data_IF_475889011897
#
_entry.id   IF_475889011897
#
_cell.length_a   1.000
_cell.length_b   1.000
_cell.length_c   1.000
_cell.angle_alpha   90.00
_cell.angle_beta   90.00
_cell.angle_gamma   90.00
#
_symmetry.space_group_name_H-M   'P 1'
#
loop_
_entity.id
_entity.type
_entity.pdbx_description
1 polymer ?
#
# COMPACT_ATOMS: atom_id res chain seq x y z
N UNK A 1 40.97 -18.51 79.38
CA UNK A 1 39.85 -19.53 79.42
C UNK A 1 38.83 -18.74 80.09
N UNK A 2 38.07 -19.09 79.71
CA UNK A 2 36.13 -18.57 79.97
C UNK A 2 35.81 -17.09 80.63
N UNK A 3 35.04 -17.07 80.14
CA UNK A 3 33.73 -16.37 80.62
C UNK A 3 33.72 -14.80 81.67
N UNK A 4 32.82 -14.37 81.07
CA UNK A 4 32.19 -13.30 82.17
C UNK A 4 32.22 -11.83 82.65
N UNK A 5 31.21 -11.29 82.10
CA UNK A 5 31.02 -10.26 82.98
C UNK A 5 29.85 -8.43 82.59
N UNK A 6 28.86 -8.49 82.39
CA UNK A 6 27.84 -7.86 81.77
C UNK A 6 28.35 -6.14 82.61
N UNK A 7 27.71 -5.33 81.65
CA UNK A 7 26.86 -4.05 82.02
C UNK A 7 26.26 -3.42 80.89
N UNK A 8 25.05 -3.46 81.42
CA UNK A 8 24.25 -2.20 80.71
C UNK A 8 23.92 -1.10 80.62
N UNK A 9 23.60 -0.26 79.40
CA UNK A 9 22.42 0.96 79.41
C UNK A 9 21.72 1.06 77.97
N UNK A 10 20.54 1.12 78.58
CA UNK A 10 18.59 1.32 77.81
C UNK A 10 19.04 1.83 76.77
N UNK A 11 17.41 1.55 75.98
CA UNK A 11 17.05 1.34 74.90
C UNK A 11 16.77 2.40 73.83
N UNK A 12 17.42 2.70 72.22
CA UNK A 12 17.27 3.48 71.47
C UNK A 12 15.84 3.20 70.75
N UNK A 13 14.95 3.55 70.13
CA UNK A 13 13.25 3.16 69.45
C UNK A 13 13.78 2.37 68.06
N UNK A 14 13.52 1.53 68.17
CA UNK A 14 13.09 0.91 66.62
C UNK A 14 11.77 1.29 65.80
N UNK A 15 12.25 1.89 64.58
CA UNK A 15 11.32 1.79 64.07
C UNK A 15 11.15 1.04 62.12
N UNK A 16 10.06 0.65 61.78
CA UNK A 16 10.11 -0.48 60.61
C UNK A 16 10.39 0.04 59.46
N UNK A 17 11.23 -1.23 58.88
CA UNK A 17 11.81 -1.32 57.48
C UNK A 17 10.36 -1.65 56.45
N UNK A 18 10.29 0.15 56.10
CA UNK A 18 9.44 -0.48 54.55
C UNK A 18 10.21 -0.32 53.17
N UNK A 19 10.53 -1.13 52.50
CA UNK A 19 11.51 -1.11 50.90
C UNK A 19 10.15 -0.73 49.93
N UNK A 20 10.26 0.34 49.91
CA UNK A 20 9.56 1.05 48.10
C UNK A 20 10.66 1.77 47.22
N UNK A 21 11.16 1.17 46.02
CA UNK A 21 11.63 1.68 45.10
C UNK A 21 11.11 3.05 44.27
N UNK A 22 12.05 4.27 44.86
CA UNK A 22 11.46 5.40 44.32
C UNK A 22 12.05 5.55 42.85
N UNK A 23 11.07 5.68 41.81
CA UNK A 23 11.50 6.41 40.47
C UNK A 23 11.96 8.12 40.20
N UNK A 24 12.93 7.90 39.68
CA UNK A 24 13.91 9.31 39.55
C UNK A 24 12.97 10.22 38.25
N UNK A 25 13.26 11.22 38.87
CA UNK A 25 12.07 12.39 37.71
C UNK A 25 12.68 12.76 36.24
N UNK A 26 11.48 13.08 35.75
CA UNK A 26 12.05 12.94 34.24
C UNK A 26 12.86 14.13 33.88
N UNK A 27 13.88 13.97 33.69
CA UNK A 27 14.61 14.98 32.27
C UNK A 27 14.07 15.57 31.45
N UNK A 28 13.70 16.61 31.16
CA UNK A 28 13.00 17.29 30.13
C UNK A 28 14.22 17.97 29.33
N UNK A 29 14.58 17.02 28.39
CA UNK A 29 15.17 17.89 26.96
C UNK A 29 14.51 18.61 26.52
N UNK A 30 14.40 19.60 26.31
CA UNK A 30 14.40 21.02 25.22
C UNK A 30 14.92 21.00 24.44
N UNK A 31 14.38 20.25 22.96
CA UNK A 31 15.06 20.09 22.09
C UNK A 31 14.26 21.43 21.34
N UNK A 32 15.93 22.36 21.37
CA UNK A 32 14.75 24.04 20.49
C UNK A 32 15.29 23.19 19.05
N UNK A 33 13.97 23.60 18.50
CA UNK A 33 14.04 23.24 17.38
C UNK A 33 14.15 24.68 16.71
N UNK A 34 15.32 24.76 15.78
CA UNK A 34 15.48 26.02 14.86
C UNK A 34 14.17 26.02 13.68
N UNK A 35 13.67 27.03 13.42
CA UNK A 35 12.91 26.92 12.27
C UNK A 35 13.86 27.44 11.09
N UNK A 36 13.84 26.09 10.08
CA UNK A 36 14.27 26.43 8.87
C UNK A 36 13.20 26.98 7.79
N UNK A 37 12.77 28.11 7.78
CA UNK A 37 12.58 28.77 6.41
C UNK A 37 13.51 27.87 5.20
N UNK A 38 12.28 27.68 4.44
CA UNK A 38 12.85 27.58 2.89
C UNK A 38 11.67 27.79 1.78
N UNK A 39 11.80 29.25 1.39
CA UNK A 39 10.93 29.47 0.59
C UNK A 39 11.63 29.25 -0.74
N UNK A 40 10.80 28.62 -1.82
CA UNK A 40 11.13 28.78 -3.20
C UNK A 40 10.57 29.77 -3.94
N UNK A 41 11.69 30.44 -4.04
CA UNK A 41 10.95 31.61 -5.43
C UNK A 41 11.15 30.87 -6.41
N UNK A 42 10.32 30.69 -7.33
CA UNK A 42 10.63 30.49 -8.77
C UNK A 42 11.24 31.79 -9.44
N UNK A 43 12.57 32.23 -9.72
CA UNK A 43 12.62 33.38 -11.22
C UNK A 43 12.17 33.26 -12.03
N UNK A 44 11.26 33.76 -12.49
CA UNK A 44 10.51 33.74 -13.86
C UNK A 44 11.55 34.72 -15.03
N UNK A 45 11.96 33.92 -16.44
CA UNK A 45 13.01 34.61 -17.24
C UNK A 45 11.85 34.62 -18.23
N UNK A 46 11.02 35.69 -18.99
CA UNK A 46 10.76 35.43 -19.87
C UNK A 46 11.45 35.37 -21.22
N UNK A 47 10.73 34.67 -22.22
CA UNK A 47 11.24 34.95 -23.07
C UNK A 47 10.37 35.15 -24.27
N UNK A 48 10.16 36.36 -25.33
CA UNK A 48 8.45 36.56 -25.52
C UNK A 48 8.56 35.74 -27.28
N UNK A 49 7.02 35.92 -27.37
CA UNK A 49 6.93 34.86 -28.55
C UNK A 49 7.11 35.49 -30.01
N UNK A 50 7.21 34.76 -31.20
CA UNK A 50 6.70 34.81 -32.38
C UNK A 50 5.78 34.10 -32.89
N UNK A 51 4.44 34.38 -32.92
CA UNK A 51 3.00 33.82 -33.30
C UNK A 51 3.16 33.76 -35.03
N UNK A 52 2.52 32.25 -35.56
CA UNK A 52 2.17 32.91 -36.83
C UNK A 52 0.99 32.01 -36.58
N UNK A 53 0.17 32.48 -37.28
CA UNK A 53 -1.32 31.82 -37.05
C UNK A 53 -1.83 30.99 -38.40
N UNK A 54 -2.76 29.86 -38.08
CA UNK A 54 -3.30 29.26 -39.27
C UNK A 54 -4.37 28.33 -38.85
N UNK A 55 -5.90 28.73 -38.78
CA UNK A 55 -6.96 27.88 -38.77
C UNK A 55 -7.00 27.07 -39.84
N UNK A 56 -7.66 26.11 -39.73
CA UNK A 56 -9.37 25.41 -40.11
C UNK A 56 -9.68 24.40 -38.95
N UNK A 57 -11.16 24.25 -39.02
CA UNK A 57 -11.60 23.36 -38.34
C UNK A 57 -11.72 22.43 -39.14
N UNK A 58 -12.23 20.94 -38.25
CA UNK A 58 -12.27 19.82 -38.81
C UNK A 58 -12.57 18.94 -37.10
N UNK A 59 -14.25 18.60 -37.21
CA UNK A 59 -15.20 18.06 -36.40
C UNK A 59 -14.61 16.71 -36.90
N UNK A 60 -14.36 16.06 -35.85
CA UNK A 60 -13.57 14.29 -36.53
C UNK A 60 -14.55 13.68 -35.52
N UNK A 61 -15.49 12.91 -35.61
CA UNK A 61 -16.39 11.76 -35.33
C UNK A 61 -15.13 10.31 -34.92
N UNK A 62 -15.31 10.18 -33.36
CA UNK A 62 -14.70 9.30 -32.88
C UNK A 62 -15.44 8.21 -33.28
N UNK A 63 -15.02 7.17 -34.37
CA UNK A 63 -14.67 6.16 -34.68
C UNK A 63 -13.92 4.98 -35.03
N UNK A 64 -13.91 3.76 -33.71
CA UNK A 64 -13.35 2.64 -33.95
C UNK A 64 -12.22 2.30 -34.22
N UNK A 65 -11.26 1.71 -33.40
CA UNK A 65 -10.30 0.22 -33.41
C UNK A 65 -8.66 0.95 -34.10
N UNK A 66 -7.85 1.97 -32.94
CA UNK A 66 -6.19 1.75 -33.45
C UNK A 66 -5.88 0.35 -33.10
N UNK A 67 -5.75 -0.41 -34.07
CA UNK A 67 -5.15 -0.86 -33.96
C UNK A 67 -3.68 -0.76 -33.91
N UNK A 68 -2.70 -0.86 -32.93
CA UNK A 68 -1.23 -0.90 -32.38
C UNK A 68 -0.50 -1.03 -33.39
N UNK A 69 -0.02 -0.08 -34.56
CA UNK A 69 0.76 0.35 -35.55
C UNK A 69 1.88 0.22 -34.39
N UNK A 70 3.17 -1.06 -34.43
CA UNK A 70 4.54 -0.62 -34.07
C UNK A 70 5.08 0.38 -34.92
N UNK A 71 5.61 1.31 -33.76
CA UNK A 71 6.10 2.74 -34.23
C UNK A 71 7.04 2.27 -34.71
N UNK A 72 8.04 2.67 -36.23
CA UNK A 72 9.11 2.12 -36.68
C UNK A 72 10.49 2.33 -35.52
N UNK A 73 11.30 1.75 -35.48
CA UNK A 73 12.24 1.73 -34.60
C UNK A 73 13.27 2.71 -35.07
N UNK A 74 13.42 4.09 -35.34
CA UNK A 74 14.62 4.32 -35.11
C UNK A 74 15.11 4.55 -34.12
N UNK A 75 16.91 5.15 -34.17
CA UNK A 75 17.83 4.87 -33.38
C UNK A 75 17.73 5.54 -32.01
N UNK A 76 16.48 5.24 -31.04
CA UNK A 76 16.11 5.54 -29.92
C UNK A 76 16.95 4.51 -28.52
N UNK A 77 17.42 5.60 -27.82
CA UNK A 77 18.04 5.50 -26.44
C UNK A 77 17.29 5.18 -25.41
N UNK A 78 16.01 4.98 -25.61
CA UNK A 78 14.92 4.28 -24.41
C UNK A 78 13.48 2.99 -25.31
N UNK A 79 13.06 2.28 -24.17
CA UNK A 79 12.36 1.64 -24.37
C UNK A 79 11.05 1.86 -23.87
N UNK A 80 9.84 1.80 -24.10
CA UNK A 80 8.45 1.85 -22.83
C UNK A 80 7.79 1.11 -23.61
N UNK A 81 6.96 0.35 -23.25
CA UNK A 81 6.42 -1.20 -23.69
C UNK A 81 5.27 -1.94 -22.40
N UNK A 82 4.17 -1.72 -22.72
CA UNK A 82 3.34 -2.41 -21.26
C UNK A 82 3.55 -4.26 -21.63
N UNK A 83 3.70 -4.47 -20.40
CA UNK A 83 4.22 -6.40 -20.18
C UNK A 83 2.87 -7.01 -20.37
N UNK A 84 2.19 -7.37 -21.41
CA UNK A 84 0.89 -7.79 -21.15
C UNK A 84 1.30 -9.60 -21.93
N UNK A 85 0.59 -9.97 -20.34
CA UNK A 85 0.71 -11.79 -20.56
C UNK A 85 -0.15 -12.55 -21.13
N UNK A 86 -1.50 -12.44 -21.06
CA UNK A 86 -2.67 -12.56 -21.45
C UNK A 86 -3.13 -11.60 -22.38
N UNK A 87 -3.21 -11.89 -23.93
CA UNK A 87 -3.18 -11.08 -25.12
C UNK A 87 -4.63 -10.70 -25.25
N UNK A 88 -5.47 -11.15 -24.11
CA UNK A 88 -7.38 -11.00 -23.98
C UNK A 88 -7.22 -9.95 -22.91
N UNK A 89 -6.36 -9.15 -22.71
CA UNK A 89 -6.55 -8.00 -21.18
C UNK A 89 -6.38 -6.98 -22.44
N UNK A 90 -7.40 -5.83 -22.57
CA UNK A 90 -7.89 -4.24 -22.77
C UNK A 90 -7.23 -3.74 -21.20
N UNK A 91 -6.03 -2.70 -22.01
CA UNK A 91 -6.05 -1.48 -21.18
C UNK A 91 -7.05 -0.55 -20.53
N UNK A 92 -6.97 -0.53 -19.56
CA UNK A 92 -8.21 1.41 -19.34
C UNK A 92 -7.15 2.13 -20.20
N UNK A 93 -8.26 2.82 -20.95
CA UNK A 93 -8.05 4.40 -21.79
C UNK A 93 -7.36 4.91 -20.60
N UNK A 94 -7.35 5.27 -19.12
CA UNK A 94 -6.77 6.24 -18.47
C UNK A 94 -4.87 5.41 -18.55
N UNK A 95 -4.49 3.85 -18.51
CA UNK A 95 -3.87 3.11 -18.53
C UNK A 95 -2.86 3.52 -20.04
N UNK A 96 -3.30 3.60 -21.24
CA UNK A 96 -2.73 3.94 -22.15
C UNK A 96 -2.76 5.45 -22.39
N UNK A 97 -3.37 6.61 -21.83
CA UNK A 97 -3.21 7.61 -21.54
C UNK A 97 -1.69 8.24 -20.69
N UNK A 98 -1.53 7.37 -19.34
CA UNK A 98 -0.44 7.43 -18.65
C UNK A 98 0.84 7.32 -19.59
N UNK A 99 0.46 5.82 -20.36
CA UNK A 99 1.78 5.29 -21.13
C UNK A 99 2.15 5.81 -21.83
N UNK A 100 1.50 6.57 -22.84
CA UNK A 100 1.50 7.64 -23.88
C UNK A 100 1.74 8.56 -23.88
N UNK A 101 1.74 9.36 -22.75
CA UNK A 101 2.31 10.64 -21.92
C UNK A 101 3.48 10.32 -21.16
N UNK A 102 4.14 9.46 -20.85
CA UNK A 102 5.24 8.96 -19.91
C UNK A 102 6.03 8.97 -21.76
N UNK A 103 5.15 7.99 -22.70
CA UNK A 103 6.56 7.85 -24.06
C UNK A 103 6.55 9.36 -24.25
N UNK A 104 6.00 10.24 -24.08
CA UNK A 104 5.67 11.35 -25.47
C UNK A 104 6.87 12.56 -24.58
N UNK A 105 7.11 12.02 -23.16
CA UNK A 105 8.15 12.57 -21.91
C UNK A 105 10.08 12.37 -22.27
N UNK A 106 9.54 11.12 -22.65
CA UNK A 106 10.70 10.31 -23.13
C UNK A 106 11.34 10.62 -24.31
N UNK A 107 10.58 10.94 -25.40
CA UNK A 107 10.57 11.18 -26.59
C UNK A 107 11.25 12.47 -26.77
N UNK A 108 10.79 13.46 -26.10
CA UNK A 108 11.04 14.78 -25.89
C UNK A 108 12.76 15.03 -24.95
N UNK A 109 13.09 13.67 -24.49
CA UNK A 109 14.30 13.99 -23.95
C UNK A 109 14.14 14.32 -22.55
N UNK A 110 12.70 14.34 -21.88
CA UNK A 110 12.60 14.72 -20.19
C UNK A 110 13.30 13.10 -19.48
N UNK A 111 13.98 13.44 -19.11
CA UNK A 111 14.47 12.01 -17.91
C UNK A 111 13.90 11.59 -16.66
N UNK A 112 13.54 10.22 -16.86
CA UNK A 112 13.03 9.92 -15.19
C UNK A 112 13.99 10.75 -13.94
N UNK A 113 13.08 11.28 -13.33
CA UNK A 113 13.55 11.65 -11.63
C UNK A 113 13.78 10.92 -10.93
N UNK A 114 15.03 9.85 -9.99
CA UNK A 114 14.63 9.52 -8.90
C UNK A 114 14.14 10.04 -7.62
N UNK A 115 13.36 9.66 -6.75
CA UNK A 115 12.52 10.11 -6.12
C UNK A 115 13.69 10.11 -4.97
N UNK A 116 13.90 11.38 -3.88
CA UNK A 116 14.93 11.34 -2.86
C UNK A 116 14.56 10.38 -1.65
N UNK A 117 13.26 9.93 -1.87
CA UNK A 117 12.70 9.11 -0.25
C UNK A 117 12.38 7.74 -0.81
N UNK A 118 12.42 7.19 0.04
CA UNK A 118 11.87 6.01 -0.04
C UNK A 118 12.94 4.71 0.13
N UNK A 119 13.31 3.47 -0.10
CA UNK A 119 14.04 2.43 0.65
C UNK A 119 14.49 1.73 -0.89
N UNK A 120 14.01 1.81 -2.01
CA UNK A 120 13.92 2.01 -3.40
C UNK A 120 14.09 2.59 -4.50
N UNK A 121 14.28 2.18 -5.57
CA UNK A 121 14.18 2.86 -7.14
C UNK A 121 12.76 3.46 -7.31
N UNK A 122 12.12 4.78 -7.02
CA UNK A 122 11.23 5.13 -7.75
C UNK A 122 11.32 5.98 -8.64
N UNK A 123 10.56 6.27 -9.52
CA UNK A 123 11.13 7.69 -10.63
C UNK A 123 9.62 8.46 -11.61
N UNK A 124 10.20 9.29 -11.06
CA UNK A 124 9.12 10.05 -11.62
C UNK A 124 9.17 10.34 -12.97
N UNK A 125 8.18 10.26 -13.70
CA UNK A 125 8.65 10.26 -15.06
C UNK A 125 7.80 11.74 -15.46
N UNK A 126 7.82 12.32 -16.44
CA UNK A 126 7.83 13.57 -16.68
C UNK A 126 6.72 13.66 -18.15
N UNK A 127 5.91 14.44 -18.12
CA UNK A 127 4.66 14.64 -19.50
C UNK A 127 5.83 15.47 -20.29
N UNK A 128 5.41 15.92 -21.50
CA UNK A 128 5.96 16.23 -23.04
C UNK A 128 6.69 17.68 -22.45
N UNK A 129 6.09 18.35 -21.76
CA UNK A 129 6.29 19.78 -21.57
C UNK A 129 7.61 19.93 -20.39
N UNK A 130 7.74 18.28 -19.58
CA UNK A 130 8.83 18.64 -18.28
C UNK A 130 8.37 19.28 -17.07
N UNK A 131 6.63 19.71 -17.09
CA UNK A 131 5.93 20.56 -16.02
C UNK A 131 5.76 19.63 -15.05
N UNK A 132 5.29 18.73 -15.36
CA UNK A 132 4.20 17.95 -14.58
C UNK A 132 4.81 16.59 -14.51
N UNK A 133 4.55 15.36 -13.33
CA UNK A 133 4.39 14.09 -13.36
C UNK A 133 3.25 13.73 -14.22
N UNK A 134 3.57 12.84 -14.67
CA UNK A 134 2.27 11.56 -15.70
C UNK A 134 2.70 10.21 -14.65
N UNK A 135 3.69 9.45 -14.55
CA UNK A 135 3.46 8.80 -13.48
C UNK A 135 5.25 8.36 -12.75
N UNK A 136 4.54 7.11 -11.50
CA UNK A 136 5.92 6.81 -10.90
C UNK A 136 6.33 5.44 -11.42
N UNK A 137 7.19 5.38 -12.20
CA UNK A 137 8.11 3.59 -12.15
C UNK A 137 8.78 3.08 -10.96
N UNK A 138 8.27 2.00 -10.66
CA UNK A 138 9.10 1.14 -9.40
C UNK A 138 10.10 0.04 -10.28
N UNK A 139 11.29 -0.19 -10.64
CA UNK A 139 11.88 -1.19 -11.16
C UNK A 139 11.83 -2.44 -10.27
N UNK A 140 11.36 -3.44 -10.89
CA UNK A 140 11.58 -4.70 -9.78
C UNK A 140 13.15 -5.02 -9.45
N UNK A 141 14.11 -4.82 -9.93
CA UNK A 141 15.41 -5.25 -9.79
C UNK A 141 16.21 -4.14 -8.56
N UNK A 142 15.33 -2.94 -8.55
CA UNK A 142 15.63 -1.74 -7.32
C UNK A 142 14.59 -1.83 -6.41
N UNK A 143 13.93 -2.58 -5.95
CA UNK A 143 13.27 -2.72 -5.17
C UNK A 143 14.21 -2.85 -3.59
N UNK A 144 13.42 -2.83 -2.63
CA UNK A 144 14.46 -2.76 -1.44
C UNK A 144 15.03 -4.40 -0.82
N UNK A 145 16.40 -4.37 -0.89
CA UNK A 145 17.05 -5.35 -0.85
C UNK A 145 17.25 -6.27 -2.16
N UNK A 146 16.94 -5.61 -2.87
CA UNK A 146 17.30 -5.78 -4.77
C UNK A 146 18.85 -5.94 -5.08
N UNK A 147 19.01 -6.73 -6.04
CA UNK A 147 20.21 -6.46 -6.93
C UNK A 147 20.70 -5.39 -7.16
N UNK A 148 19.99 -4.36 -7.61
CA UNK A 148 20.81 -3.27 -7.99
C UNK A 148 19.59 -2.22 -7.93
N UNK A 149 19.86 -2.60 -6.03
CA UNK A 149 19.07 -1.29 -4.99
C UNK A 149 19.93 -0.12 -5.35
N UNK A 150 19.36 1.26 -5.90
CA UNK A 150 20.22 2.21 -5.63
C UNK A 150 20.31 3.27 -4.08
N UNK A 151 19.64 2.85 -3.19
CA UNK A 151 19.62 2.87 -1.98
C UNK A 151 21.12 2.67 -1.01
N UNK A 152 21.88 1.58 -1.83
CA UNK A 152 22.73 0.91 -1.04
C UNK A 152 22.29 -0.05 0.25
N UNK A 153 20.72 -0.51 0.00
CA UNK A 153 20.71 -1.60 0.97
C UNK A 153 21.43 -2.89 1.29
N UNK A 154 22.02 -3.92 1.65
CA UNK A 154 22.09 -5.10 1.59
C UNK A 154 21.06 -6.16 0.17
N UNK A 155 22.25 -7.09 -0.23
CA UNK A 155 21.25 -7.62 -0.92
C UNK A 155 20.34 -8.87 0.09
N UNK A 156 19.18 -9.47 -0.62
CA UNK A 156 18.86 -10.40 0.71
C UNK A 156 18.90 -11.42 0.08
N UNK A 157 19.53 -12.53 1.32
CA UNK A 157 20.40 -13.82 1.11
C UNK A 157 19.05 -14.81 1.17
N UNK A 158 17.96 -15.08 1.42
CA UNK A 158 17.02 -15.92 1.61
C UNK A 158 15.72 -15.51 0.61
N UNK A 159 15.79 -14.28 0.02
CA UNK A 159 14.88 -13.78 -0.08
C UNK A 159 13.41 -13.22 0.18
N UNK A 160 14.15 -12.70 1.21
CA UNK A 160 12.80 -12.14 1.91
C UNK A 160 13.11 -10.37 1.90
N UNK A 161 11.68 -9.99 2.05
CA UNK A 161 11.79 -8.60 1.67
C UNK A 161 12.10 -7.57 2.96
N UNK A 162 11.39 -6.49 3.33
CA UNK A 162 11.45 -5.63 3.99
C UNK A 162 10.53 -5.74 5.32
N UNK A 163 9.53 -6.39 4.33
CA UNK A 163 8.49 -7.39 5.38
C UNK A 163 7.82 -8.37 5.23
N UNK A 164 7.57 -9.04 6.83
CA UNK A 164 7.58 -10.81 6.67
C UNK A 164 6.37 -11.46 5.88
N UNK A 165 6.87 -12.19 5.63
CA UNK A 165 5.76 -12.87 4.10
C UNK A 165 5.61 -12.23 2.68
N UNK A 166 6.79 -11.69 2.89
CA UNK A 166 7.40 -10.33 1.43
C UNK A 166 8.10 -11.14 1.05
N UNK A 167 8.36 -11.21 -0.71
CA UNK A 167 9.67 -11.33 -0.91
C UNK A 167 10.12 -10.29 -2.49
N UNK A 168 11.28 -9.90 -1.99
CA UNK A 168 11.98 -9.15 -3.41
C UNK A 168 12.02 -9.45 -4.79
N UNK A 169 11.70 -8.92 -5.36
CA UNK A 169 11.24 -8.72 -6.61
C UNK A 169 9.92 -9.28 -7.26
N UNK A 170 8.85 -8.51 -5.91
CA UNK A 170 7.27 -8.92 -5.79
C UNK A 170 6.78 -7.81 -5.65
N UNK A 171 7.53 -6.83 -5.44
CA UNK A 171 6.99 -5.33 -4.77
C UNK A 171 5.75 -4.88 -6.12
N UNK A 172 6.55 -5.23 -7.35
CA UNK A 172 5.58 -4.30 -8.46
C UNK A 172 4.44 -5.18 -8.95
N UNK A 173 4.14 -6.60 -8.56
CA UNK A 173 3.23 -7.10 -9.02
C UNK A 173 2.23 -6.70 -8.11
N UNK A 174 2.33 -6.94 -6.78
CA UNK A 174 1.73 -6.30 -5.91
C UNK A 174 1.13 -4.83 -6.07
N UNK A 175 1.76 -4.17 -6.37
CA UNK A 175 1.54 -2.97 -6.80
C UNK A 175 0.48 -2.77 -7.81
N UNK A 176 0.54 -3.69 -9.26
CA UNK A 176 -0.39 -3.93 -9.87
C UNK A 176 -1.59 -4.58 -9.63
N UNK A 177 -1.54 -5.53 -8.38
CA UNK A 177 -2.92 -6.55 -7.70
C UNK A 177 -3.94 -5.52 -6.89
N UNK A 178 -2.73 -4.50 -6.37
CA UNK A 178 -3.90 -3.55 -5.80
C UNK A 178 -4.56 -3.07 -6.69
N UNK A 179 -4.11 -2.36 -7.84
CA UNK A 179 -5.20 -1.67 -8.42
C UNK A 179 -5.94 -2.89 -9.20
N UNK A 180 -6.04 -3.73 -9.62
CA UNK A 180 -6.62 -4.57 -10.46
C UNK A 180 -7.92 -5.09 -9.46
N UNK A 181 -7.71 -5.22 -8.08
CA UNK A 181 -8.44 -5.69 -7.15
C UNK A 181 -9.89 -4.46 -6.10
N UNK A 182 -9.04 -3.40 -6.62
CA UNK A 182 -9.55 -2.01 -6.47
C UNK A 182 -10.85 -1.91 -7.46
N UNK A 183 -12.05 -2.94 -6.92
CA UNK A 183 -13.21 -2.88 -7.82
C UNK A 183 -13.68 -1.73 -7.84
N UNK A 184 -14.48 -1.07 -9.04
CA UNK A 184 -15.31 -0.19 -8.75
C UNK A 184 -16.76 -0.84 -8.19
N UNK A 185 -17.45 0.28 -7.80
CA UNK A 185 -19.18 0.26 -6.59
C UNK A 185 -19.86 -0.54 -7.45
N UNK A 186 -19.63 -0.63 -9.04
CA UNK A 186 -20.26 -0.97 -10.09
C UNK A 186 -20.46 -2.31 -9.93
N UNK A 187 -19.58 -3.19 -9.01
CA UNK A 187 -19.17 -4.43 -9.45
C UNK A 187 -17.85 -4.47 -9.76
N UNK A 188 -17.43 -5.84 -10.15
CA UNK A 188 -15.78 -6.19 -10.18
C UNK A 188 -14.90 -5.32 -11.55
N UNK A 189 -14.18 -5.07 -11.49
CA UNK A 189 -13.49 -4.44 -12.56
C UNK A 189 -13.42 -5.51 -13.85
N UNK A 190 -13.87 -4.62 -14.97
CA UNK A 190 -13.97 -5.98 -15.95
C UNK A 190 -12.73 -5.83 -16.16
N UNK A 191 -12.61 -6.87 -17.02
CA UNK A 191 -11.43 -7.47 -18.25
C UNK A 191 -10.70 -6.53 -18.91
N UNK A 192 -11.51 -5.33 -19.39
CA UNK A 192 -12.27 -4.49 -20.15
C UNK A 192 -11.83 -2.91 -19.74
N UNK A 193 -11.70 -2.49 -17.91
CA UNK A 193 -12.13 -1.72 -17.58
C UNK A 193 -11.56 -0.42 -16.77
N UNK A 194 -12.57 0.68 -17.12
CA UNK A 194 -12.14 2.34 -17.05
C UNK A 194 -12.96 2.65 -15.70
N UNK A 195 -13.63 2.04 -14.99
CA UNK A 195 -13.93 2.51 -13.84
C UNK A 195 -13.32 2.66 -12.86
N UNK A 196 -13.64 3.95 -11.92
CA UNK A 196 -12.55 4.00 -11.20
C UNK A 196 -12.96 3.31 -9.55
N UNK A 197 -11.99 2.77 -9.35
CA UNK A 197 -12.03 1.75 -8.25
C UNK A 197 -12.60 2.19 -6.50
N UNK A 198 -12.99 1.44 -6.10
CA UNK A 198 -13.47 1.87 -4.76
C UNK A 198 -12.97 2.62 -3.68
N UNK A 199 -11.49 1.91 -3.40
CA UNK A 199 -10.62 2.72 -2.24
C UNK A 199 -9.54 3.93 -3.49
N UNK A 200 -9.58 4.07 -5.02
CA UNK A 200 -9.26 4.74 -5.56
C UNK A 200 -7.57 4.52 -5.73
N UNK A 201 -6.95 3.35 -5.89
CA UNK A 201 -5.80 2.93 -6.50
C UNK A 201 -5.71 3.76 -7.92
N UNK A 202 -4.53 4.42 -7.89
CA UNK A 202 -4.22 4.90 -9.02
C UNK A 202 -3.90 3.81 -10.23
N UNK A 203 -4.54 4.14 -11.61
CA UNK A 203 -4.14 3.06 -12.44
C UNK A 203 -2.41 2.82 -12.58
N UNK A 204 -2.49 1.62 -11.96
CA UNK A 204 -1.36 0.89 -12.35
C UNK A 204 -1.00 -0.29 -12.63
N UNK A 205 -0.09 -0.19 -13.40
CA UNK A 205 0.65 -1.36 -14.80
C UNK A 205 1.51 -1.92 -14.69
N UNK A 206 2.08 -3.34 -15.08
CA UNK A 206 3.19 -3.86 -15.63
C UNK A 206 3.83 -3.10 -16.42
N UNK A 207 5.16 -2.35 -17.02
CA UNK A 207 5.83 -2.14 -18.13
C UNK A 207 7.54 -2.50 -17.72
N UNK A 208 7.96 -2.41 -19.27
CA UNK A 208 9.47 -2.41 -19.42
C UNK A 208 9.37 -1.34 -20.10
N UNK A 209 10.82 -1.01 -19.32
CA UNK A 209 11.45 0.75 -19.68
C UNK A 209 12.83 0.39 -19.75
N UNK A 210 13.54 0.87 -20.90
CA UNK A 210 14.99 1.33 -20.94
C UNK A 210 15.09 2.65 -20.99
N UNK A 211 15.85 2.90 -20.17
CA UNK A 211 16.28 4.52 -20.06
C UNK A 211 17.41 4.56 -19.24
N UNK A 212 18.16 5.28 -19.48
CA UNK A 212 19.86 5.38 -19.02
C UNK A 212 19.80 6.46 -17.58
N UNK A 213 18.29 6.60 -17.23
CA UNK A 213 17.84 7.90 -16.10
C UNK A 213 17.62 7.20 -15.36
N UNK A 214 17.80 5.92 -15.18
CA UNK A 214 17.77 4.51 -14.11
C UNK A 214 18.78 3.70 -13.74
N UNK A 215 18.85 3.30 -12.46
CA UNK A 215 20.28 2.75 -12.01
C UNK A 215 20.57 1.72 -12.11
N UNK A 216 21.40 1.98 -13.17
CA UNK A 216 22.54 1.09 -14.19
C UNK A 216 24.40 0.65 -13.41
N UNK A 217 24.41 -0.32 -12.68
CA UNK A 217 25.46 -0.60 -12.01
C UNK A 217 26.32 -1.16 -13.25
N UNK A 218 25.79 -1.62 -13.72
CA UNK A 218 26.63 -2.03 -15.27
C UNK A 218 26.66 -1.73 -16.73
N UNK A 219 25.96 -2.47 -17.46
CA UNK A 219 25.74 -2.09 -19.13
C UNK A 219 23.96 -1.85 -18.71
N UNK A 220 23.49 -1.06 -19.40
CA UNK A 220 22.16 -0.58 -19.67
C UNK A 220 21.21 -1.44 -20.41
N UNK A 221 20.40 -2.06 -19.41
CA UNK A 221 19.60 -2.79 -19.40
C UNK A 221 17.78 -2.89 -19.37
N UNK A 222 17.25 -3.09 -20.05
CA UNK A 222 15.73 -2.91 -19.70
C UNK A 222 15.08 -3.68 -18.70
N UNK A 223 14.31 -1.86 -17.78
CA UNK A 223 13.93 -2.69 -16.56
C UNK A 223 12.79 -3.16 -16.56
N UNK A 224 12.20 -4.04 -15.59
CA UNK A 224 10.74 -4.44 -15.88
C UNK A 224 10.08 -4.08 -14.30
N UNK A 225 8.98 -3.57 -14.04
CA UNK A 225 8.70 -2.49 -12.80
C UNK A 225 6.84 -2.38 -12.65
N UNK A 226 6.67 -1.79 -11.62
CA UNK A 226 4.79 -1.23 -11.98
C UNK A 226 5.07 0.08 -12.40
N UNK A 227 4.33 0.62 -13.11
CA UNK A 227 4.07 2.16 -13.53
C UNK A 227 2.47 2.46 -13.23
N UNK A 228 2.54 3.55 -12.13
CA UNK A 228 1.30 3.76 -11.57
C UNK A 228 0.94 5.03 -12.07
N UNK A 229 -0.18 5.43 -12.47
CA UNK A 229 -0.17 7.12 -12.80
C UNK A 229 0.26 7.70 -11.64
N UNK A 230 0.93 8.85 -11.60
CA UNK A 230 0.80 10.42 -11.07
C UNK A 230 -0.47 10.97 -10.50
N UNK A 231 -0.82 11.15 -9.44
CA UNK A 231 -2.04 12.00 -9.12
C UNK A 231 -1.60 13.03 -8.62
N UNK A 232 -2.07 14.29 -8.68
CA UNK A 232 -1.85 15.79 -8.40
C UNK A 232 -2.96 15.69 -6.93
N UNK A 233 -1.84 15.87 -6.08
CA UNK A 233 -2.43 16.03 -4.70
C UNK A 233 -1.92 16.96 -3.92
N UNK A 234 -2.30 17.11 -2.63
CA UNK A 234 -1.72 18.14 -1.73
C UNK A 234 -1.27 17.61 -0.32
N UNK A 235 -0.36 16.64 -0.61
CA UNK A 235 0.54 15.75 0.20
C UNK A 235 0.13 14.69 0.83
N UNK A 236 1.25 14.33 1.89
CA UNK A 236 0.13 12.92 2.44
C UNK A 236 -0.45 13.46 3.56
N UNK A 237 -0.92 12.55 3.88
CA UNK A 237 -2.03 12.28 5.79
C UNK A 237 -1.12 12.57 7.05
N UNK A 238 0.44 12.55 6.90
CA UNK A 238 1.64 13.01 7.77
C UNK A 238 1.71 14.15 8.60
N UNK A 239 1.12 14.91 7.49
CA UNK A 239 1.21 16.61 7.28
C UNK A 239 -0.26 17.39 8.25
N UNK A 240 -1.18 16.36 8.31
CA UNK A 240 -2.78 16.57 8.94
C UNK A 240 -3.14 15.84 9.93
N UNK A 241 -4.04 16.40 10.67
CA UNK A 241 -4.75 16.18 11.52
C UNK A 241 -5.71 14.84 11.29
N UNK A 242 -6.00 13.94 12.28
CA UNK A 242 -6.49 12.61 11.40
C UNK A 242 -8.33 13.25 11.35
N UNK A 243 -8.44 14.10 12.47
CA UNK A 243 -9.79 14.14 12.49
C UNK A 243 -10.45 14.76 11.16
N UNK A 244 -9.79 15.42 10.30
CA UNK A 244 -10.07 16.23 9.16
C UNK A 244 -10.31 15.42 8.07
N UNK A 245 -9.89 13.57 8.08
CA UNK A 245 -10.66 12.84 6.98
C UNK A 245 -11.83 12.90 6.77
N UNK A 246 -12.95 13.01 5.75
CA UNK A 246 -14.05 12.05 5.57
C UNK A 246 -14.07 11.24 5.93
N UNK A 247 -15.16 10.40 6.53
CA UNK A 247 -15.20 8.94 6.99
C UNK A 247 -15.73 7.84 6.08
N UNK A 248 -16.28 8.19 4.80
CA UNK A 248 -16.34 7.73 4.02
C UNK A 248 -14.85 7.01 3.09
N UNK A 249 -14.05 7.97 3.07
CA UNK A 249 -12.61 7.72 2.46
C UNK A 249 -11.77 7.06 3.29
N UNK A 250 -11.66 7.21 4.35
CA UNK A 250 -11.28 6.28 5.25
C UNK A 250 -11.62 4.86 5.27
N UNK A 251 -12.95 4.92 5.31
CA UNK A 251 -13.49 3.21 5.04
C UNK A 251 -13.04 2.92 3.92
N UNK A 252 -13.45 3.36 2.79
CA UNK A 252 -12.85 2.83 1.40
C UNK A 252 -11.03 2.22 1.56
N UNK A 253 -10.63 3.40 2.16
CA UNK A 253 -8.87 2.62 2.14
C UNK A 253 -9.07 1.58 3.14
N UNK A 254 -9.50 1.62 4.65
CA UNK A 254 -10.14 -0.13 5.07
C UNK A 254 -10.32 -0.89 4.54
N UNK A 255 -11.47 -0.95 3.83
CA UNK A 255 -11.54 -1.76 3.13
C UNK A 255 -10.33 -2.54 2.15
N UNK A 256 -9.64 -2.06 1.83
CA UNK A 256 -8.66 -2.51 0.64
C UNK A 256 -7.80 -3.55 1.28
N UNK A 257 -7.18 -2.42 2.23
CA UNK A 257 -6.05 -2.85 3.33
C UNK A 257 -6.46 -4.16 3.89
N UNK A 258 -7.42 -4.20 4.53
CA UNK A 258 -7.57 -5.34 5.27
C UNK A 258 -8.26 -6.58 4.34
N UNK A 259 -8.64 -6.36 2.70
CA UNK A 259 -8.95 -7.63 2.05
C UNK A 259 -7.40 -7.72 1.23
N UNK A 260 -6.10 -7.11 1.28
CA UNK A 260 -4.87 -6.88 0.54
C UNK A 260 -4.08 -7.13 1.72
N UNK A 261 -4.86 -7.49 3.52
CA UNK A 261 -3.06 -7.51 4.54
C UNK A 261 -2.29 -6.57 4.08
N UNK A 262 -2.68 -5.44 4.05
CA UNK A 262 -1.20 -4.65 3.88
C UNK A 262 -0.61 -4.45 5.06
N UNK A 263 1.28 -4.66 4.73
CA UNK A 263 2.11 -4.92 6.18
C UNK A 263 2.59 -3.07 6.19
N UNK A 264 2.21 -2.41 5.03
CA UNK A 264 3.30 -0.72 5.53
C UNK A 264 2.16 0.07 5.22
N UNK A 265 0.47 -0.02 5.45
CA UNK A 265 -0.40 1.46 5.39
C UNK A 265 0.02 2.53 6.54
N UNK A 266 1.16 3.11 6.14
CA UNK A 266 1.54 4.32 7.01
C UNK A 266 0.62 5.90 6.31
N UNK A 267 0.89 7.09 7.04
CA UNK A 267 0.13 7.99 6.65
C UNK A 267 0.52 8.48 5.52
N UNK A 268 1.73 8.31 5.06
CA UNK A 268 3.00 8.72 4.55
C UNK A 268 2.62 7.98 2.88
N UNK A 269 1.78 6.84 3.33
CA UNK A 269 1.21 6.08 1.84
C UNK A 269 -0.12 6.79 1.59
N UNK A 270 -0.75 7.57 1.96
CA UNK A 270 -2.29 8.19 1.78
C UNK A 270 -1.94 9.19 1.28
N UNK A 271 -2.71 10.13 -0.27
CA UNK A 271 -2.61 11.02 -0.20
C UNK A 271 -3.69 11.56 -0.14
N UNK A 272 -3.61 13.10 0.14
CA UNK A 272 -5.07 14.15 0.05
C UNK A 272 -5.35 14.44 -1.66
N UNK A 273 -5.94 14.48 -1.77
CA UNK A 273 -6.76 14.79 -3.28
C UNK A 273 -7.59 16.02 -2.83
N UNK A 274 -8.21 16.39 -4.63
CA UNK A 274 -9.09 16.99 -4.36
C UNK A 274 -10.39 16.44 -4.92
N UNK A 275 -11.37 16.46 -5.26
CA UNK A 275 -12.21 15.86 -6.15
C UNK A 275 -12.65 17.14 -7.68
N UNK A 276 -12.56 16.98 -8.41
CA UNK A 276 -12.34 18.21 -9.58
C UNK A 276 -13.69 19.20 -9.48
N UNK A 277 -15.26 18.28 -9.35
CA UNK A 277 -15.97 18.87 -9.53
C UNK A 277 -16.93 19.44 -8.14
N UNK A 278 -16.06 19.55 -6.78
CA UNK A 278 -17.20 19.90 -5.72
C UNK A 278 -16.11 20.26 -4.79
N UNK A 279 -14.55 19.90 -4.84
CA UNK A 279 -14.13 20.52 -3.85
C UNK A 279 -14.20 19.78 -2.39
N UNK A 280 -14.11 18.55 -2.45
CA UNK A 280 -14.16 17.72 -1.95
C UNK A 280 -12.78 16.81 -1.29
N UNK A 281 -12.55 16.83 -0.16
CA UNK A 281 -11.50 15.84 0.28
C UNK A 281 -11.47 14.54 -0.36
N UNK A 282 -10.28 14.12 -0.91
CA UNK A 282 -10.60 12.76 -1.01
C UNK A 282 -9.37 12.18 -0.82
N UNK A 283 -9.33 10.42 -0.11
CA UNK A 283 -7.86 9.75 0.36
C UNK A 283 -7.66 8.97 -0.83
N UNK A 284 -5.99 9.24 -1.48
CA UNK A 284 -5.73 8.19 -2.65
C UNK A 284 -4.70 7.63 -1.83
N UNK A 285 -4.94 6.00 -1.85
CA UNK A 285 -4.08 4.88 -1.82
C UNK A 285 -2.97 5.05 -2.48
N UNK A 286 -1.49 4.92 -1.89
CA UNK A 286 -0.45 4.50 -2.99
C UNK A 286 0.18 3.61 -2.30
N UNK A 287 1.63 3.11 -2.77
CA UNK A 287 2.41 2.38 -2.41
C UNK A 287 1.88 0.76 -1.92
N UNK A 288 1.19 0.17 -2.35
CA UNK A 288 0.97 -1.19 -1.98
C UNK A 288 2.02 -2.59 -2.59
N UNK A 289 3.29 -1.89 -2.38
CA UNK A 289 4.54 -2.97 -2.67
C UNK A 289 4.82 -4.04 -1.26
N UNK A 290 3.97 -4.19 -0.56
CA UNK A 290 4.04 -4.82 0.76
C UNK A 290 2.68 -5.80 1.42
N UNK A 291 1.52 -5.62 0.41
CA UNK A 291 0.55 -6.33 0.50
C UNK A 291 0.47 -7.18 -0.14
N UNK A 292 -0.73 -8.37 0.22
CA UNK A 292 -0.92 -9.63 -0.51
C UNK A 292 -0.03 -10.59 0.56
N UNK A 293 0.60 -10.66 1.49
CA UNK A 293 2.09 -11.48 2.35
C UNK A 293 1.80 -12.97 2.29
N UNK A 294 2.64 -13.74 2.85
CA UNK A 294 2.17 -15.23 3.08
C UNK A 294 1.72 -15.86 4.06
N UNK A 295 1.86 -14.12 5.27
CA UNK A 295 1.48 -14.51 7.07
C UNK A 295 0.94 -12.85 7.27
N UNK A 296 0.29 -12.73 8.07
CA UNK A 296 -0.14 -11.52 9.06
C UNK A 296 0.51 -10.78 9.46
N UNK A 297 1.61 -11.53 9.98
CA UNK A 297 2.78 -11.14 11.32
C UNK A 297 3.09 -9.59 11.09
N UNK A 298 3.08 -8.74 9.81
CA UNK A 298 3.41 -7.36 9.45
C UNK A 298 2.35 -6.16 9.31
N UNK A 299 0.89 -7.40 9.37
CA UNK A 299 0.22 -6.39 9.35
C UNK A 299 -0.03 -4.65 10.15
N UNK A 300 0.08 -3.52 9.08
CA UNK A 300 -0.14 -2.45 9.96
C UNK A 300 -0.79 -1.75 9.06
N UNK A 301 -1.90 -0.94 9.55
CA UNK A 301 -2.74 -0.22 9.28
C UNK A 301 -2.83 1.00 10.54
N UNK A 302 -2.10 2.20 9.59
CA UNK A 302 -2.44 3.75 10.43
C UNK A 302 -3.40 4.47 11.12
N UNK A 303 -5.10 3.72 9.95
CA UNK A 303 -6.25 4.31 9.69
C UNK A 303 -6.57 3.65 11.41
N UNK A 304 -6.18 2.41 11.95
CA UNK A 304 -6.79 2.51 13.01
C UNK A 304 -7.37 3.21 13.91
N UNK A 305 -5.66 4.57 13.88
CA UNK A 305 -5.98 5.22 15.15
C UNK A 305 -6.76 6.45 14.85
N UNK A 306 -7.10 6.46 13.78
CA UNK A 306 -8.02 7.65 13.28
C UNK A 306 -9.74 7.21 13.68
N UNK A 307 -10.35 8.33 14.28
CA UNK A 307 -11.77 8.05 14.57
C UNK A 307 -12.96 8.14 13.87
N UNK A 308 -12.45 8.03 12.56
CA UNK A 308 -13.23 7.52 11.55
C UNK A 308 -13.55 5.47 11.24
N UNK A 309 -12.37 4.97 11.92
CA UNK A 309 -12.12 3.86 11.87
C UNK A 309 -13.16 3.28 13.01
N UNK A 310 -13.52 4.34 13.96
CA UNK A 310 -14.62 3.30 14.98
C UNK A 310 -16.17 3.63 15.12
N UNK A 311 -16.36 4.37 13.25
CA UNK A 311 -17.66 4.49 12.76
C UNK A 311 -17.92 3.14 11.91
N UNK A 312 -19.08 2.07 12.45
CA UNK A 312 -19.94 1.59 11.16
C UNK A 312 -19.80 1.89 9.72
N UNK A 313 -19.37 0.94 8.93
CA UNK A 313 -19.41 1.12 7.82
C UNK A 313 -20.91 1.57 7.24
N UNK A 314 -21.03 2.36 5.86
CA UNK A 314 -22.20 2.95 5.71
C UNK A 314 -22.80 1.37 4.97
N UNK A 315 -24.37 1.11 4.24
CA UNK A 315 -24.91 -0.14 3.83
C UNK A 315 -24.66 0.26 3.00
N UNK A 316 -24.06 0.90 2.01
CA UNK A 316 -22.93 1.43 0.25
C UNK A 316 -21.80 0.49 0.81
N UNK A 317 -21.25 0.91 1.87
CA UNK A 317 -19.78 0.18 1.99
C UNK A 317 -19.83 -1.14 2.18
N UNK A 318 -20.75 -1.50 3.21
CA UNK A 318 -21.65 -2.86 3.20
C UNK A 318 -21.70 -3.90 2.23
N UNK A 319 -22.74 -3.28 1.27
CA UNK A 319 -23.24 -3.84 0.03
C UNK A 319 -21.81 -4.09 -1.09
N UNK A 320 -20.91 -3.60 -1.05
CA UNK A 320 -20.00 -3.24 -1.86
C UNK A 320 -18.98 -4.58 -1.20
N UNK A 321 -18.73 -5.19 0.03
CA UNK A 321 -17.82 -5.60 0.79
C UNK A 321 -18.31 -7.16 0.82
N UNK A 322 -19.92 -7.18 0.43
CA UNK A 322 -20.55 -8.44 0.50
C UNK A 322 -20.52 -8.74 -1.21
N UNK A 323 -20.27 -7.86 -1.90
CA UNK A 323 -19.69 -8.39 -3.33
C UNK A 323 -18.77 -8.86 -3.55
N UNK A 324 -17.49 -8.87 -2.63
CA UNK A 324 -16.07 -9.27 -3.08
C UNK A 324 -15.91 -11.11 -3.26
N UNK A 325 -15.40 -11.45 -4.17
CA UNK A 325 -15.39 -12.58 -4.29
C UNK A 325 -13.64 -13.13 -4.26
N UNK A 326 -12.95 -13.82 -3.49
CA UNK A 326 -11.21 -14.01 -3.53
C UNK A 326 -10.94 -14.95 -4.37
N UNK A 327 -12.02 -16.23 -4.72
CA UNK A 327 -11.50 -16.89 -5.55
C UNK A 327 -11.42 -16.67 -7.31
N UNK A 328 -12.84 -15.57 -7.21
CA UNK A 328 -12.82 -15.11 -8.60
C UNK A 328 -11.48 -14.35 -8.66
N UNK A 329 -11.66 -13.39 -7.50
CA UNK A 329 -10.27 -12.37 -8.01
C UNK A 329 -8.69 -13.08 -7.80
N UNK A 330 -8.57 -14.64 -7.54
CA UNK A 330 -7.15 -14.93 -7.46
C UNK A 330 -7.08 -15.12 -9.09
N UNK A 331 -7.98 -15.90 -9.56
CA UNK A 331 -8.67 -16.07 -10.89
C UNK A 331 -8.49 -14.54 -11.88
N UNK A 332 -8.64 -13.60 -11.44
CA UNK A 332 -8.40 -12.15 -12.28
C UNK A 332 -7.13 -11.88 -11.91
N UNK A 333 -6.48 -11.51 -11.05
CA UNK A 333 -4.83 -11.78 -10.83
C UNK A 333 -4.19 -12.73 -11.77
N UNK A 334 -4.28 -14.12 -11.97
CA UNK A 334 -4.49 -15.27 -12.94
C UNK A 334 -3.95 -15.19 -14.61
N UNK A 335 -5.55 -13.94 -14.60
CA UNK A 335 -5.62 -13.36 -15.93
C UNK A 335 -4.88 -12.65 -16.54
N UNK A 336 -4.87 -12.17 -15.69
CA UNK A 336 -3.95 -10.66 -15.88
C UNK A 336 -2.02 -11.12 -15.68
N UNK A 337 -1.69 -12.42 -15.42
CA UNK A 337 -0.50 -12.85 -15.76
C UNK A 337 0.11 -13.14 -14.31
N UNK A 338 -0.45 -12.90 -13.22
CA UNK A 338 -0.18 -13.28 -12.04
C UNK A 338 -0.59 -14.34 -11.20
N UNK A 339 0.29 -15.16 -11.22
CA UNK A 339 -0.41 -16.65 -10.52
C UNK A 339 0.03 -16.53 -9.33
N UNK A 340 -0.96 -15.76 -8.33
CA UNK A 340 -0.61 -15.60 -6.89
C UNK A 340 -0.28 -16.86 -6.44
N UNK A 341 1.34 -16.65 -5.50
CA UNK A 341 1.44 -17.59 -4.57
C UNK A 341 0.58 -18.29 -3.59
N UNK A 342 0.46 -19.91 -3.28
CA UNK A 342 -0.78 -20.31 -2.50
C UNK A 342 -0.87 -19.55 -1.01
N UNK A 343 0.10 -19.31 -0.78
CA UNK A 343 0.35 -18.67 0.78
C UNK A 343 -0.28 -17.65 0.57
N UNK A 344 0.28 -16.53 -0.19
CA UNK A 344 -0.75 -15.38 -0.61
C UNK A 344 -1.80 -15.80 -1.33
N UNK A 345 -2.81 -16.14 -1.75
CA UNK A 345 -3.95 -16.71 -1.66
C UNK A 345 -4.34 -16.65 -0.76
N UNK A 346 -4.22 -17.62 0.37
CA UNK A 346 -4.84 -18.42 1.46
C UNK A 346 -5.01 -16.92 2.23
N UNK A 347 -3.97 -16.12 2.21
CA UNK A 347 -3.82 -15.03 3.08
C UNK A 347 -5.16 -13.57 2.41
N UNK A 348 -4.99 -13.40 1.03
CA UNK A 348 -6.48 -12.86 0.52
C UNK A 348 -7.92 -13.49 0.98
N UNK A 349 -8.01 -14.69 0.56
CA UNK A 349 -9.35 -15.81 0.77
C UNK A 349 -9.49 -15.40 2.40
N UNK A 350 -8.59 -15.44 3.23
CA UNK A 350 -9.22 -15.14 5.24
C UNK A 350 -9.08 -13.76 5.52
N UNK A 351 -8.69 -12.83 4.77
CA UNK A 351 -8.83 -11.43 4.78
C UNK A 351 -9.93 -11.20 4.49
N UNK A 352 -10.44 -11.48 3.12
CA UNK A 352 -11.94 -11.00 2.22
C UNK A 352 -12.49 -11.86 3.45
N UNK A 353 -13.29 -13.30 4.06
CA UNK A 353 -13.83 -13.78 4.79
C UNK A 353 -14.01 -13.27 6.24
N UNK A 354 -12.52 -12.66 7.14
CA UNK A 354 -12.56 -12.15 8.07
C UNK A 354 -13.39 -10.58 7.76
N UNK A 355 -12.93 -9.96 6.13
CA UNK A 355 -14.23 -8.69 6.23
C UNK A 355 -15.72 -8.63 6.31
N UNK A 356 -15.98 -9.57 5.62
CA UNK A 356 -17.48 -10.19 4.94
C UNK A 356 -17.95 -10.60 6.75
N UNK A 357 -17.47 -11.33 7.03
CA UNK A 357 -17.77 -12.10 8.27
C UNK A 357 -18.22 -11.04 9.37
N UNK A 358 -17.20 -10.20 9.77
CA UNK A 358 -17.16 -8.94 10.53
C UNK A 358 -18.01 -7.74 10.29
N UNK A 359 -18.23 -7.39 8.83
CA UNK A 359 -19.39 -6.71 8.71
C UNK A 359 -20.70 -7.01 8.86
N UNK A 360 -21.13 -8.56 8.52
CA UNK A 360 -22.24 -8.70 9.19
C UNK A 360 -22.60 -8.84 10.60
N UNK A 361 -21.33 -8.80 11.45
CA UNK A 361 -21.52 -8.77 12.65
C UNK A 361 -21.78 -7.27 13.05
N UNK A 362 -22.02 -6.12 12.34
CA UNK A 362 -21.86 -4.62 12.38
C UNK A 362 -20.46 -4.76 13.22
N UNK A 363 -19.21 -5.46 13.07
CA UNK A 363 -18.08 -4.56 13.44
C UNK A 363 -17.28 -3.34 12.33
N UNK A 364 -16.75 -2.44 13.54
CA UNK A 364 -16.24 -1.51 12.85
C UNK A 364 -14.95 -1.48 12.21
N UNK A 365 -14.52 -0.81 11.33
CA UNK A 365 -12.95 -0.95 10.35
C UNK A 365 -11.95 -0.98 11.42
N UNK A 366 -12.27 -0.43 12.48
CA UNK A 366 -11.00 -0.48 14.05
C UNK A 366 -11.46 -2.03 14.31
N UNK A 367 -12.48 -2.48 14.88
CA UNK A 367 -12.58 -4.08 15.28
C UNK A 367 -11.89 -4.56 14.39
N UNK A 368 -12.32 -5.16 13.09
CA UNK A 368 -12.05 -5.59 12.40
C UNK A 368 -10.22 -5.82 12.08
N UNK A 369 -9.82 -4.22 11.40
CA UNK A 369 -8.36 -4.49 11.42
C UNK A 369 -7.14 -4.49 12.80
N UNK A 370 -7.60 -4.23 13.92
CA UNK A 370 -7.00 -4.73 14.87
C UNK A 370 -6.84 -6.44 15.22
N UNK A 371 -8.00 -6.75 14.77
CA UNK A 371 -7.79 -8.75 14.32
C UNK A 371 -6.81 -9.07 13.98
N UNK A 372 -6.33 -8.37 12.60
CA UNK A 372 -5.27 -8.88 12.08
C UNK A 372 -3.88 -8.08 12.70
N UNK A 373 -4.13 -6.62 13.20
CA UNK A 373 -2.50 -6.09 13.11
C UNK A 373 -2.08 -7.01 15.19
N UNK A 374 -0.69 -6.91 15.34
CA UNK A 374 -0.02 -7.32 16.16
C UNK A 374 -0.15 -6.14 17.02
N UNK A 375 -0.90 -6.68 18.72
CA UNK A 375 -0.23 -5.50 19.75
C UNK A 375 0.83 -4.64 19.90
N UNK A 376 1.80 -5.84 20.10
CA UNK A 376 3.36 -5.70 19.85
C UNK A 376 3.95 -6.96 19.39
N UNK A 377 5.14 -6.48 18.77
CA UNK A 377 6.26 -7.31 18.16
C UNK A 377 6.40 -8.70 19.23
N UNK A 378 5.81 -9.36 19.50
CA UNK A 378 6.06 -10.52 20.80
C UNK A 378 4.63 -10.93 20.89
N UNK A 379 3.59 -10.37 20.16
CA UNK A 379 2.24 -11.20 21.03
C UNK A 379 1.62 -11.00 19.43
N UNK A 380 1.12 -12.32 19.00
CA UNK A 380 0.68 -12.81 17.80
C UNK A 380 -0.98 -11.52 17.85
N UNK A 381 -1.28 -11.66 16.72
CA UNK A 381 -2.28 -10.98 16.44
C UNK A 381 -3.62 -12.24 16.19
N UNK A 382 -4.77 -11.30 16.96
CA UNK A 382 -6.27 -12.80 16.87
C UNK A 382 -6.28 -13.50 15.42
N UNK A 383 -5.94 -13.04 14.49
CA UNK A 383 -5.54 -13.68 13.06
C UNK A 383 -4.78 -14.67 12.74
N UNK A 384 -3.52 -14.19 13.20
CA UNK A 384 -2.71 -15.46 13.47
C UNK A 384 -3.23 -16.49 14.48
N UNK A 385 -3.44 -16.66 15.62
CA UNK A 385 -3.84 -17.44 16.53
C UNK A 385 -5.13 -18.19 15.43
N UNK A 386 -6.18 -17.54 14.83
CA UNK A 386 -6.88 -17.98 14.15
C UNK A 386 -6.39 -19.41 13.61
N UNK A 387 -5.50 -18.87 12.34
CA UNK A 387 -4.86 -19.53 11.60
C UNK A 387 -3.92 -20.58 12.29
N UNK A 388 -3.79 -20.86 12.89
CA UNK A 388 -2.54 -21.53 13.56
C UNK A 388 -3.91 -22.62 14.48
N UNK A 389 -4.73 -22.03 14.94
CA UNK A 389 -5.63 -22.89 15.67
C UNK A 389 -6.08 -24.10 14.36
N UNK A 390 -6.91 -23.37 13.03
CA UNK A 390 -7.19 -24.14 11.93
C UNK A 390 -5.77 -25.29 11.38
N UNK A 391 -4.37 -24.78 11.32
CA UNK A 391 -3.62 -25.78 10.95
C UNK A 391 -3.81 -26.34 12.27
N UNK A 392 -3.70 -26.50 13.38
CA UNK A 392 -3.60 -27.71 14.41
C UNK A 392 -4.85 -28.60 14.10
N UNK A 393 -6.09 -27.83 13.80
CA UNK A 393 -7.01 -28.99 14.03
C UNK A 393 -7.22 -29.65 12.66
N UNK A 394 -6.68 -29.62 11.57
CA UNK A 394 -6.39 -30.35 9.79
C UNK A 394 -5.05 -31.37 10.27
N UNK A 395 -5.31 -32.47 9.22
CA UNK A 395 -4.39 -33.43 9.40
C UNK A 395 -3.39 -32.82 8.42
N UNK A 396 -1.80 -33.31 8.21
CA UNK A 396 -1.10 -32.65 6.85
C UNK A 396 -1.41 -33.68 6.33
N UNK A 397 -1.30 -32.76 4.65
CA UNK A 397 -1.85 -32.94 3.55
C UNK A 397 -3.42 -32.72 3.20
N UNK A 398 -4.12 -32.28 4.36
CA UNK A 398 -5.65 -32.10 4.24
C UNK A 398 -5.50 -30.62 2.84
N UNK A 399 -6.95 -30.70 1.89
CA UNK A 399 -6.86 -29.55 0.90
C UNK A 399 -7.17 -28.37 1.68
N UNK A 400 -6.75 -27.23 1.09
CA UNK A 400 -7.15 -25.96 1.22
C UNK A 400 -8.79 -25.81 1.46
N UNK A 401 -9.22 -26.37 1.03
CA UNK A 401 -10.91 -25.65 0.93
C UNK A 401 -11.34 -26.07 2.41
N UNK A 402 -10.75 -27.57 2.99
CA UNK A 402 -10.88 -28.00 4.55
C UNK A 402 -10.10 -27.20 5.48
N UNK A 403 -9.14 -26.83 5.34
CA UNK A 403 -8.16 -25.80 5.90
C UNK A 403 -9.25 -24.24 5.98
N UNK A 404 -9.33 -23.92 5.07
CA UNK A 404 -10.21 -22.61 4.97
C UNK A 404 -11.72 -22.65 5.35
N UNK A 405 -12.47 -23.95 5.26
CA UNK A 405 -13.78 -24.39 6.78
C UNK A 405 -13.20 -24.23 7.63
N UNK A 406 -12.19 -24.78 8.29
CA UNK A 406 -11.88 -24.52 9.48
C UNK A 406 -11.70 -23.41 10.16
N UNK A 407 -10.55 -22.70 9.44
CA UNK A 407 -10.47 -20.94 9.72
C UNK A 407 -11.88 -20.28 9.91
N UNK A 408 -12.65 -20.75 8.67
CA UNK A 408 -14.47 -20.44 8.94
C UNK A 408 -15.18 -20.62 10.37
N UNK A 409 -14.78 -21.57 10.99
CA UNK A 409 -15.76 -22.07 12.00
C UNK A 409 -14.50 -21.76 13.03
N UNK A 410 -13.81 -21.43 13.26
CA UNK A 410 -13.01 -20.70 14.65
C UNK A 410 -13.06 -19.38 14.69
N UNK A 411 -12.57 -18.81 13.22
CA UNK A 411 -13.17 -17.27 13.38
C UNK A 411 -14.86 -16.90 13.61
N UNK A 412 -15.65 -17.77 13.63
CA UNK A 412 -16.93 -17.03 13.44
C UNK A 412 -17.15 -16.81 15.44
N UNK A 413 -16.72 -18.36 15.67
CA UNK A 413 -16.69 -18.09 17.38
C UNK A 413 -15.82 -16.85 17.89
N UNK A 414 -14.69 -16.31 17.36
CA UNK A 414 -13.49 -15.55 18.15
C UNK A 414 -15.00 -14.11 18.06
N UNK A 415 -15.16 -14.12 16.87
CA UNK A 415 -16.24 -13.06 15.78
C UNK A 415 -17.36 -12.80 17.16
N UNK A 416 -17.82 -14.11 17.39
CA UNK A 416 -19.02 -14.20 17.99
C UNK A 416 -18.72 -13.53 19.72
N UNK A 417 -17.55 -13.65 20.61
CA UNK A 417 -16.90 -13.56 21.65
C UNK A 417 -17.04 -12.02 21.67
N UNK A 418 -16.42 -11.48 20.63
CA UNK A 418 -15.94 -10.15 20.04
C UNK A 418 -17.37 -9.25 20.51
N UNK A 419 -18.21 -9.90 19.91
CA UNK A 419 -19.79 -9.14 19.74
C UNK A 419 -20.46 -8.95 21.56
N UNK A 420 -20.17 -10.46 22.13
CA UNK A 420 -20.66 -10.60 22.67
C UNK A 420 -20.43 -10.20 24.33
N UNK A 421 -18.82 -9.55 24.22
CA UNK A 421 -18.46 -8.93 25.06
C UNK A 421 -17.84 -6.93 25.12
N UNK A 422 -18.35 -6.28 23.57
CA UNK A 422 -18.72 -5.41 23.71
C UNK A 422 -19.90 -4.58 24.22
N UNK A 423 -20.25 -3.68 25.25
CA UNK A 423 -21.55 -3.15 25.66
C UNK A 423 -22.04 -2.76 24.46
N UNK A 424 -23.15 -2.68 24.14
CA UNK A 424 -24.31 -2.24 23.24
C UNK A 424 -24.05 -0.63 23.43
#
# INVERSE_FOLDING_TARGET
MSSAGVKTLSPVPIEPFHNTPSWPPCLHVKVQRRPLELSIVATASSYEEKNDVGKEGTIRKYDAIQRVVPRKRTDRDFILEPVIVNPKVELASAIWDMINSTYDGLDRGKYPIRSAEGTGGAYFMLDLTGQKYVSVFKPIDEEPLAVNNPRGLPLSLDGEGLKKGTRVGQGAFREVAAYILDHPMSGRRSLFGDGKGFAGVPPTFMVKCLHKGFYHPGDLTAKIGSMQMFVENNGSCEDMGPGAFPVKEVHKISVLDIRLANADRHAGNILLGTEEDNDHTILIPIDHGYCLPTSFEDCTFEWLYWPQARQPYSAETVEYINSLDAEEDIALLKFHGWDLPTECARTLQISTMLLKKGVARKLTPFTIGSIMCRESLSKESMIEEIVQAAMDSVLPGTSEATFLDSVSEIMDRRLDEIVSSSPL
#
